data_IF_591369742751
#
_entry.id   IF_591369742751
#
_cell.length_a   1.000
_cell.length_b   1.000
_cell.length_c   1.000
_cell.angle_alpha   90.00
_cell.angle_beta   90.00
_cell.angle_gamma   90.00
#
_symmetry.space_group_name_H-M   'P 1'
#
loop_
_entity.id
_entity.type
_entity.pdbx_description
1 polymer ?
#
# COMPACT_ATOMS: atom_id res chain seq x y z
N UNK A 1 2.09 -2.32 11.91
CA UNK A 1 3.20 -1.55 11.79
C UNK A 1 3.78 -2.02 12.81
N UNK A 2 5.35 -1.79 12.82
CA UNK A 2 6.42 -3.04 13.59
C UNK A 2 7.08 -1.79 14.28
N UNK A 3 6.93 -1.56 15.32
CA UNK A 3 7.94 -0.78 16.24
C UNK A 3 9.47 -1.22 16.95
N UNK A 4 10.46 -0.72 16.74
CA UNK A 4 11.55 -0.55 17.41
C UNK A 4 12.39 0.30 17.68
N UNK A 5 13.48 -0.27 18.79
CA UNK A 5 14.61 0.48 19.14
C UNK A 5 15.58 -0.08 19.31
N UNK A 6 17.05 0.72 18.09
CA UNK A 6 17.95 0.11 17.66
C UNK A 6 18.55 0.48 19.35
N UNK A 7 20.08 -0.11 19.06
CA UNK A 7 21.32 -0.10 19.91
C UNK A 7 21.76 1.21 20.19
N UNK A 8 22.01 2.03 18.76
CA UNK A 8 22.47 3.39 19.12
C UNK A 8 20.58 4.70 19.74
N UNK A 9 19.72 3.88 20.17
CA UNK A 9 18.72 4.37 20.79
C UNK A 9 18.06 5.19 19.38
N UNK A 10 17.96 5.23 18.29
CA UNK A 10 17.00 5.27 17.28
C UNK A 10 15.30 4.36 17.06
N UNK A 11 14.39 5.48 17.03
CA UNK A 11 13.02 4.37 16.71
C UNK A 11 12.88 4.51 15.47
N UNK A 12 12.88 3.19 15.23
CA UNK A 12 13.01 2.62 13.80
C UNK A 12 11.41 2.23 14.22
N UNK A 13 10.73 2.48 12.89
CA UNK A 13 9.12 1.86 12.16
C UNK A 13 9.52 1.11 10.78
N UNK A 14 9.00 -0.35 11.04
CA UNK A 14 8.92 -0.86 9.79
C UNK A 14 7.20 -0.92 9.69
N UNK A 15 6.60 -0.34 8.80
CA UNK A 15 5.14 -0.26 8.32
C UNK A 15 5.20 -1.86 7.55
N UNK A 16 6.44 -2.52 6.48
CA UNK A 16 6.12 -3.61 5.64
C UNK A 16 7.43 -4.12 6.11
N UNK A 17 7.52 -5.17 4.93
CA UNK A 17 9.01 -6.18 5.38
C UNK A 17 10.09 -5.36 5.06
N UNK A 18 9.93 -4.81 3.80
CA UNK A 18 10.86 -4.16 2.67
C UNK A 18 11.05 -2.40 3.30
N UNK A 19 9.91 -1.98 4.02
CA UNK A 19 10.01 -0.48 4.37
C UNK A 19 10.36 -0.49 5.85
N UNK A 20 11.53 0.53 6.04
CA UNK A 20 11.86 1.21 7.33
C UNK A 20 12.49 2.75 7.52
N UNK A 21 11.96 3.34 8.25
CA UNK A 21 11.64 4.19 8.65
C UNK A 21 12.48 4.91 10.06
N UNK A 22 12.75 6.24 10.00
CA UNK A 22 13.87 6.76 10.92
C UNK A 22 13.68 7.88 11.23
N UNK A 23 14.12 8.61 12.47
CA UNK A 23 14.02 10.30 12.95
C UNK A 23 14.25 11.09 11.31
N UNK A 24 15.83 11.14 10.44
CA UNK A 24 16.60 11.30 9.72
C UNK A 24 15.71 11.49 8.04
N UNK A 25 14.44 10.62 8.28
CA UNK A 25 13.69 11.13 7.09
C UNK A 25 14.49 10.79 5.77
N UNK A 26 15.02 10.11 5.86
CA UNK A 26 16.26 9.64 4.54
C UNK A 26 15.47 8.13 3.52
N UNK A 27 15.83 8.10 2.34
CA UNK A 27 14.83 6.77 1.42
C UNK A 27 15.59 5.62 2.44
N UNK A 28 16.95 5.83 2.35
CA UNK A 28 17.61 5.16 2.93
C UNK A 28 17.84 4.68 4.85
N UNK A 29 17.39 4.05 5.50
CA UNK A 29 17.80 3.52 6.52
C UNK A 29 19.29 2.99 7.10
N UNK A 30 19.58 3.03 7.15
CA UNK A 30 20.88 2.49 7.84
C UNK A 30 20.43 1.34 8.87
N UNK A 31 20.60 0.28 9.02
CA UNK A 31 20.20 -1.08 9.28
C UNK A 31 21.58 -1.22 10.72
N UNK A 32 20.48 -0.86 12.04
CA UNK A 32 21.48 -0.84 13.31
C UNK A 32 22.14 -2.01 13.07
N UNK A 33 23.16 -2.36 13.88
CA UNK A 33 23.82 -3.47 14.23
C UNK A 33 23.01 -4.61 15.29
N UNK A 34 21.86 -3.93 16.02
CA UNK A 34 20.97 -4.93 16.71
C UNK A 34 19.62 -3.50 16.97
N UNK A 35 18.60 -4.32 16.84
CA UNK A 35 16.97 -3.98 17.09
C UNK A 35 16.52 -4.44 18.01
N UNK A 36 15.57 -4.34 19.08
CA UNK A 36 14.52 -4.53 20.16
C UNK A 36 13.06 -4.13 19.39
N UNK A 37 12.29 -4.91 19.27
CA UNK A 37 11.18 -4.55 18.82
C UNK A 37 10.35 -4.25 20.16
N UNK A 38 9.11 -2.73 20.53
CA UNK A 38 8.74 -2.56 21.20
C UNK A 38 7.20 -3.01 21.15
N UNK A 39 6.96 -3.78 22.47
CA UNK A 39 5.64 -4.26 22.67
C UNK A 39 5.13 -3.44 24.10
N UNK A 40 4.28 -2.84 23.91
CA UNK A 40 3.92 -1.67 24.70
C UNK A 40 2.61 -0.71 24.37
N UNK A 41 1.86 -0.23 25.78
CA UNK A 41 1.00 0.61 25.08
C UNK A 41 1.28 2.23 24.37
N UNK A 42 2.77 2.52 24.57
CA UNK A 42 2.90 3.59 23.64
C UNK A 42 3.50 3.54 21.71
N UNK A 43 3.56 1.78 22.00
CA UNK A 43 3.64 1.65 20.40
C UNK A 43 2.32 2.00 19.66
N UNK A 44 0.96 1.89 20.21
CA UNK A 44 -0.22 1.81 19.70
C UNK A 44 -0.48 3.50 19.36
N UNK A 45 -0.10 4.13 20.56
CA UNK A 45 -0.10 5.76 20.52
C UNK A 45 0.20 6.16 19.47
N UNK A 46 2.13 5.84 19.10
CA UNK A 46 2.59 5.93 17.73
C UNK A 46 1.97 5.42 16.72
N UNK A 47 1.72 4.27 16.51
CA UNK A 47 0.96 3.88 15.47
C UNK A 47 -0.18 4.70 14.70
N UNK A 48 -0.69 4.95 15.58
CA UNK A 48 -1.98 5.77 15.00
C UNK A 48 -1.44 7.48 14.86
N UNK A 49 -0.58 8.34 15.79
CA UNK A 49 0.31 9.13 15.11
C UNK A 49 0.83 9.02 13.52
N UNK A 50 1.24 7.93 13.87
CA UNK A 50 1.87 7.83 12.24
C UNK A 50 0.74 7.40 11.00
N UNK A 51 -0.02 7.17 11.00
CA UNK A 51 -1.28 6.78 10.46
C UNK A 51 -1.84 7.94 10.13
N UNK A 52 -2.19 9.24 10.89
CA UNK A 52 -2.51 10.40 10.91
C UNK A 52 -2.04 10.87 9.82
N UNK A 53 -0.43 11.14 10.09
CA UNK A 53 0.50 11.70 9.39
C UNK A 53 0.45 11.14 7.77
N UNK A 54 0.55 9.79 7.64
CA UNK A 54 0.42 9.73 6.28
C UNK A 54 -0.93 9.66 5.87
N UNK A 55 -2.31 9.92 6.26
CA UNK A 55 -3.51 10.00 5.83
C UNK A 55 -3.34 11.71 5.48
N UNK A 56 -2.99 12.66 6.30
CA UNK A 56 -2.46 14.02 5.91
C UNK A 56 -1.77 14.17 4.39
N UNK A 57 -0.65 13.18 4.31
CA UNK A 57 -0.13 13.72 3.03
C UNK A 57 -0.48 12.81 2.00
N UNK A 58 -1.73 11.84 2.00
CA UNK A 58 -2.48 11.50 1.13
C UNK A 58 -3.40 11.89 0.60
N UNK A 59 -3.96 13.55 1.85
CA UNK A 59 -5.05 14.15 1.63
C UNK A 59 -4.35 15.28 0.49
N UNK A 60 -3.23 15.67 1.10
CA UNK A 60 -2.23 16.83 0.54
C UNK A 60 -2.46 16.37 -1.08
N UNK A 61 -1.95 15.57 -1.90
CA UNK A 61 -2.27 15.32 -2.98
C UNK A 61 -3.34 14.59 -3.58
N UNK A 62 -4.53 14.36 -2.60
CA UNK A 62 -5.92 13.99 -3.45
C UNK A 62 -5.82 14.84 -4.59
N UNK A 63 -6.30 15.60 -4.26
CA UNK A 63 -7.01 16.71 -5.09
C UNK A 63 -6.09 16.88 -6.37
N UNK A 64 -4.78 16.91 -6.83
CA UNK A 64 -3.94 16.40 -7.83
C UNK A 64 -4.83 15.46 -8.73
N UNK A 65 -4.71 14.18 -8.00
CA UNK A 65 -4.62 13.14 -8.30
C UNK A 65 -6.33 12.94 -9.03
N UNK A 66 -7.57 13.73 -8.11
CA UNK A 66 -9.08 13.56 -8.62
C UNK A 66 -9.46 14.55 -10.08
N UNK A 67 -8.14 15.48 -10.15
CA UNK A 67 -8.11 16.02 -11.49
C UNK A 67 -7.68 15.90 -12.63
N UNK A 68 -7.13 14.28 -12.41
CA UNK A 68 -6.48 13.42 -13.67
C UNK A 68 -7.77 12.77 -14.74
N UNK A 69 -7.58 13.49 -15.87
CA UNK A 69 -8.54 12.87 -17.20
C UNK A 69 -8.42 11.35 -17.54
N UNK A 70 -8.41 10.78 -16.58
CA UNK A 70 -8.12 9.02 -16.78
C UNK A 70 -9.47 7.98 -17.06
N UNK A 71 -10.49 8.62 -17.51
CA UNK A 71 -11.52 7.55 -17.71
C UNK A 71 -11.80 7.06 -18.40
N UNK A 72 -10.93 7.00 -19.39
CA UNK A 72 -11.00 6.41 -21.30
C UNK A 72 -9.64 5.24 -20.46
N UNK A 73 -8.62 5.59 -20.27
CA UNK A 73 -7.42 4.60 -19.39
C UNK A 73 -8.27 3.68 -18.83
N UNK A 74 -9.05 3.81 -17.74
CA UNK A 74 -9.60 3.17 -16.95
C UNK A 74 -10.75 2.23 -17.80
N UNK A 75 -11.43 2.56 -18.32
CA UNK A 75 -12.20 1.90 -19.41
C UNK A 75 -11.64 0.53 -20.12
N UNK A 76 -10.33 0.98 -21.02
CA UNK A 76 -9.63 0.45 -21.39
C UNK A 76 -9.12 -1.30 -20.33
N UNK A 77 -8.51 -0.65 -19.21
CA UNK A 77 -8.72 -1.37 -18.34
C UNK A 77 -9.46 -2.50 -17.48
N UNK A 78 -10.65 -1.65 -17.77
CA UNK A 78 -11.84 -2.78 -16.95
C UNK A 78 -12.24 -3.91 -18.40
N UNK A 79 -11.70 -3.09 -19.26
CA UNK A 79 -12.00 -4.04 -20.89
C UNK A 79 -10.90 -5.11 -20.94
N UNK A 80 -9.94 -4.95 -20.32
CA UNK A 80 -8.45 -5.97 -20.42
C UNK A 80 -9.00 -7.05 -18.84
N UNK A 81 -8.89 -6.57 -18.44
CA UNK A 81 -9.21 -6.97 -17.33
C UNK A 81 -10.75 -7.89 -17.45
N UNK A 82 -11.61 -7.94 -18.11
CA UNK A 82 -12.77 -9.22 -18.52
C UNK A 82 -12.48 -9.33 -19.52
N UNK A 83 -11.56 -9.16 -20.46
CA UNK A 83 -10.89 -10.54 -21.69
C UNK A 83 -9.51 -11.36 -21.19
N UNK A 84 -9.30 -10.65 -20.35
CA UNK A 84 -8.75 -11.67 -19.17
C UNK A 84 -9.64 -12.43 -18.55
N UNK A 85 -10.40 -12.78 -17.83
CA UNK A 85 -11.47 -12.89 -16.85
C UNK A 85 -11.87 -14.58 -17.28
N UNK A 86 -12.03 -14.32 -18.65
CA UNK A 86 -12.82 -15.80 -19.04
C UNK A 86 -12.60 -16.01 -20.41
N UNK A 87 -11.68 -17.22 -21.07
CA UNK A 87 -11.90 -17.24 -22.46
C UNK A 87 -13.34 -19.00 -22.46
N UNK A 88 -13.16 -19.24 -21.40
CA UNK A 88 -13.64 -20.75 -21.33
C UNK A 88 -14.81 -20.12 -20.81
N UNK A 89 -15.76 -19.30 -20.28
CA UNK A 89 -16.80 -18.84 -19.62
C UNK A 89 -17.58 -18.56 -21.06
N UNK A 90 -16.60 -17.43 -22.17
CA UNK A 90 -17.03 -17.17 -23.65
C UNK A 90 -17.14 -18.03 -24.22
N UNK A 91 -16.85 -19.34 -24.12
CA UNK A 91 -16.78 -20.58 -24.72
C UNK A 91 -18.19 -21.35 -24.80
N UNK A 92 -18.39 -21.08 -23.36
CA UNK A 92 -19.55 -22.22 -22.90
C UNK A 92 -21.03 -21.16 -23.33
N UNK A 93 -20.97 -19.62 -22.58
CA UNK A 93 -22.10 -19.17 -23.31
C UNK A 93 -21.72 -18.96 -24.52
N UNK A 94 -21.11 -19.27 -25.52
CA UNK A 94 -21.09 -19.61 -27.13
C UNK A 94 -21.82 -20.67 -27.47
N UNK A 95 -21.85 -22.16 -27.10
CA UNK A 95 -22.18 -23.10 -26.99
C UNK A 95 -23.57 -23.62 -26.52
N UNK A 96 -24.14 -22.70 -25.43
CA UNK A 96 -25.39 -22.96 -24.64
C UNK A 96 -26.41 -22.11 -25.78
N UNK A 97 -25.52 -20.84 -26.32
CA UNK A 97 -26.70 -20.27 -27.16
C UNK A 97 -27.10 -20.81 -28.57
N UNK A 98 -26.18 -21.85 -28.65
CA UNK A 98 -26.55 -22.44 -29.88
C UNK A 98 -27.55 -23.98 -29.86
N UNK A 99 -27.96 -24.09 -28.72
CA UNK A 99 -28.67 -25.30 -28.49
C UNK A 99 -29.75 -24.85 -27.84
N UNK A 100 -30.42 -24.04 -28.69
CA UNK A 100 -31.67 -23.28 -28.37
C UNK A 100 -31.87 -23.12 -30.21
#
# INVERSE_FOLDING_TARGET
MKIYIADDKRLIVEPSWFDCFDHTGKEYVNLPKAKIQLKSKITDVIESEIRLAIAEVIKEYQAEMADLPLEDIFNEKRKQVRDSYDTEQAVADVIERWQK
#
